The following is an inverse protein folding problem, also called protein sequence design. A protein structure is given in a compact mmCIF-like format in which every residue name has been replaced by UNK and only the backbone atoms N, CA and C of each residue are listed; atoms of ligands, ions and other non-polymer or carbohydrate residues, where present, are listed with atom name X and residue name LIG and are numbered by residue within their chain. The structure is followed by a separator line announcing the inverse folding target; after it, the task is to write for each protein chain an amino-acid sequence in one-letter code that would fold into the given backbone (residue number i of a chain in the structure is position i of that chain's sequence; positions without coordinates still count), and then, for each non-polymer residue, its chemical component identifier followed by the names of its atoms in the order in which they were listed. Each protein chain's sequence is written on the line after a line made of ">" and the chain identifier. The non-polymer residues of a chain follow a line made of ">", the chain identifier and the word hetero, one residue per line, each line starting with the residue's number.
data_IF_010304891418
#
_entry.id   IF_010304891418
#
_cell.length_a   1.000
_cell.length_b   1.000
_cell.length_c   1.000
_cell.angle_alpha   90.00
_cell.angle_beta   90.00
_cell.angle_gamma   90.00
#
_symmetry.space_group_name_H-M   'P 1'
#
loop_
_entity.id
_entity.type
_entity.pdbx_description
1 polymer ?
#
# COMPACT_ATOMS: atom_id res chain seq x y z
N UNK A 1 16.44 1.62 21.56
CA UNK A 1 16.40 1.02 19.76
C UNK A 1 15.17 1.88 19.23
N UNK A 2 14.82 2.42 18.69
CA UNK A 2 13.68 3.31 18.01
C UNK A 2 13.53 2.36 16.55
N UNK A 3 12.43 1.71 17.03
CA UNK A 3 11.27 0.96 16.10
C UNK A 3 10.51 2.46 15.09
N UNK A 4 10.73 2.27 14.14
CA UNK A 4 9.70 3.01 13.40
C UNK A 4 8.35 2.78 13.26
N UNK A 5 7.60 3.46 13.87
CA UNK A 5 6.11 2.87 14.17
C UNK A 5 5.17 3.34 12.95
N UNK A 6 4.49 2.17 12.51
CA UNK A 6 4.52 2.04 11.29
C UNK A 6 2.54 1.63 11.07
N UNK A 7 1.79 2.05 10.83
CA UNK A 7 0.16 1.79 10.50
C UNK A 7 0.19 0.76 9.88
N UNK A 8 -0.02 -0.56 10.03
CA UNK A 8 -0.49 -1.25 9.13
C UNK A 8 -2.33 -1.66 9.01
N UNK A 9 -2.71 -0.98 7.53
CA UNK A 9 -3.73 -0.90 7.60
C UNK A 9 -4.20 -1.52 5.96
N UNK A 10 -5.49 -2.06 5.96
CA UNK A 10 -6.09 -2.56 4.76
C UNK A 10 -6.70 -1.39 3.40
N UNK A 11 -6.60 -1.96 2.42
CA UNK A 11 -7.72 -1.24 1.21
C UNK A 11 -7.67 -1.96 -0.02
N UNK A 12 -8.09 -1.27 -0.31
CA UNK A 12 -8.85 -1.76 -1.74
C UNK A 12 -8.16 -0.81 -2.78
N UNK A 13 -7.53 -1.28 -3.66
CA UNK A 13 -6.81 -1.04 -5.12
C UNK A 13 -7.84 -0.55 -5.97
N UNK A 14 -7.81 0.66 -6.20
CA UNK A 14 -8.49 1.52 -7.21
C UNK A 14 -7.88 1.78 -8.54
N UNK A 15 -7.04 2.06 -8.54
CA UNK A 15 -6.35 2.00 -10.38
C UNK A 15 -4.61 1.51 -10.08
N UNK A 16 -4.05 1.19 -11.09
CA UNK A 16 -2.56 1.42 -11.07
C UNK A 16 -2.36 2.17 -11.79
N UNK A 17 -1.36 3.01 -11.29
CA UNK A 17 -0.62 3.82 -11.60
C UNK A 17 0.83 3.74 -12.39
N UNK A 18 1.29 4.67 -12.99
CA UNK A 18 2.88 4.51 -13.75
C UNK A 18 3.73 3.93 -12.22
N UNK A 19 5.08 3.71 -12.73
CA UNK A 19 5.91 3.88 -11.52
C UNK A 19 6.08 2.82 -10.47
N UNK A 20 4.87 1.34 -10.68
CA UNK A 20 4.71 0.58 -9.74
C UNK A 20 3.73 0.87 -8.68
N UNK A 21 3.53 2.04 -8.74
CA UNK A 21 2.69 2.99 -7.65
C UNK A 21 0.99 2.13 -8.12
N UNK A 22 0.11 2.42 -6.94
CA UNK A 22 -1.45 2.11 -7.03
C UNK A 22 -1.81 3.64 -5.83
N UNK A 23 -2.96 3.47 -6.63
CA UNK A 23 -4.23 4.33 -5.52
C UNK A 23 -4.79 3.48 -4.90
N UNK A 24 -4.93 3.42 -3.68
CA UNK A 24 -5.77 2.35 -2.68
C UNK A 24 -6.63 3.32 -1.52
N UNK A 25 -7.88 2.63 -1.69
CA UNK A 25 -9.09 3.54 -0.53
C UNK A 25 -8.62 2.75 0.48
N UNK A 26 -8.63 3.44 1.59
CA UNK A 26 -8.39 3.04 3.09
C UNK A 26 -10.07 2.52 3.63
N UNK A 27 -10.50 2.09 4.42
CA UNK A 27 -11.53 1.98 4.91
C UNK A 27 -12.26 3.03 4.98
N UNK A 28 -11.48 4.11 5.86
CA UNK A 28 -12.39 5.34 5.57
C UNK A 28 -12.31 6.32 4.80
N UNK A 29 -12.62 5.96 3.62
CA UNK A 29 -12.38 6.30 2.25
C UNK A 29 -11.17 7.57 2.05
N UNK A 30 -10.21 7.13 2.79
CA UNK A 30 -8.92 7.81 2.37
C UNK A 30 -7.82 7.43 1.25
N UNK A 31 -7.92 8.07 0.56
CA UNK A 31 -7.30 7.20 -0.78
C UNK A 31 -5.75 7.84 -0.53
N UNK A 32 -4.59 7.06 -0.70
CA UNK A 32 -3.39 7.08 -0.45
C UNK A 32 -2.67 6.51 -2.05
N UNK A 33 -1.62 7.14 -2.37
CA UNK A 33 -0.48 6.78 -2.73
C UNK A 33 0.09 5.49 -2.36
N UNK A 34 0.11 4.34 -3.15
CA UNK A 34 0.97 2.70 -2.49
C UNK A 34 2.00 2.42 -3.89
N UNK A 35 3.13 1.63 -2.93
CA UNK A 35 4.08 1.18 -3.86
C UNK A 35 3.95 -0.06 -3.70
N UNK A 36 4.30 -0.88 -4.66
CA UNK A 36 4.94 -2.54 -3.96
C UNK A 36 6.10 -2.68 -3.03
N UNK A 37 6.38 -3.39 -2.06
CA UNK A 37 7.39 -3.57 -1.35
C UNK A 37 8.07 -4.25 -2.31
N UNK A 38 9.55 -4.40 -1.94
CA UNK A 38 10.21 -5.06 -2.71
C UNK A 38 10.36 -6.87 -2.74
N UNK A 39 9.60 -7.02 -1.59
CA UNK A 39 9.05 -8.19 -1.09
C UNK A 39 8.33 -9.17 -2.39
N UNK A 40 7.13 -8.17 -2.00
CA UNK A 40 6.46 -8.50 -3.18
C UNK A 40 6.54 -8.75 -4.97
N UNK A 41 7.46 -7.57 -5.29
CA UNK A 41 8.09 -8.20 -6.43
C UNK A 41 8.89 -9.15 -7.15
N UNK A 42 9.59 -9.25 -6.02
CA UNK A 42 10.49 -10.25 -6.05
C UNK A 42 9.63 -11.87 -6.44
N UNK A 43 8.50 -12.04 -5.08
CA UNK A 43 7.27 -12.96 -5.34
C UNK A 43 6.65 -12.79 -6.60
N UNK A 44 6.58 -11.72 -7.29
CA UNK A 44 5.93 -11.45 -8.59
C UNK A 44 4.08 -11.79 -8.69
N UNK A 45 3.97 -11.27 -7.02
CA UNK A 45 2.74 -10.86 -6.80
C UNK A 45 1.66 -9.85 -7.63
N UNK A 46 1.06 -10.28 -8.03
CA UNK A 46 0.34 -9.75 -9.35
C UNK A 46 -0.93 -8.41 -8.31
N UNK A 47 -0.80 -7.50 -8.78
CA UNK A 47 -1.92 -6.89 -8.10
C UNK A 47 -3.07 -5.76 -8.91
N UNK A 48 -4.08 -6.00 -8.80
CA UNK A 48 -5.14 -5.20 -10.03
C UNK A 48 -6.77 -4.55 -9.29
N UNK A 49 -7.20 -3.62 -9.80
CA UNK A 49 -7.59 -2.50 -9.50
C UNK A 49 -9.17 -4.07 -8.58
N UNK A 50 -9.44 -3.46 -7.63
CA UNK A 50 -10.46 -4.28 -7.01
C UNK A 50 -9.90 -5.18 -6.01
N UNK A 51 -8.22 -5.64 -5.80
CA UNK A 51 -7.79 -6.46 -5.05
C UNK A 51 -7.65 -5.52 -3.83
N UNK A 52 -8.12 -6.34 -2.35
CA UNK A 52 -7.27 -6.20 -1.29
C UNK A 52 -6.40 -6.31 -0.85
N UNK A 53 -5.36 -5.49 -0.26
CA UNK A 53 -4.15 -5.19 0.11
C UNK A 53 -3.59 -4.84 1.28
N UNK A 54 -2.71 -5.38 2.28
CA UNK A 54 -2.29 -4.70 3.28
C UNK A 54 -1.48 -3.87 3.18
N UNK A 55 -0.91 -2.65 3.97
CA UNK A 55 0.17 -1.64 3.42
C UNK A 55 0.26 -0.74 4.53
N UNK A 56 1.51 -0.69 4.95
CA UNK A 56 1.80 0.06 5.89
C UNK A 56 2.28 1.36 5.30
N UNK A 57 1.64 2.13 6.46
CA UNK A 57 1.99 3.93 5.90
C UNK A 57 2.38 4.27 7.26
N UNK A 58 2.91 5.24 6.99
CA UNK A 58 3.91 6.47 8.01
C UNK A 58 3.39 7.20 8.67
N UNK A 59 3.40 7.27 10.13
CA UNK A 59 2.36 8.14 10.80
C UNK A 59 3.02 9.22 10.86
N UNK A 60 4.27 9.60 9.90
CA UNK A 60 4.37 11.06 9.46
C UNK A 60 3.90 11.61 8.00
N UNK A 61 3.71 10.68 7.20
CA UNK A 61 3.33 11.21 6.08
C UNK A 61 1.67 9.94 5.75
N UNK A 62 0.67 10.24 5.80
CA UNK A 62 -0.53 9.24 5.81
C UNK A 62 -1.17 9.39 4.52
N UNK A 63 -0.17 10.14 3.41
CA UNK A 63 -0.96 9.83 2.33
C UNK A 63 0.27 9.31 0.89
N UNK A 64 0.80 8.45 1.80
CA UNK A 64 1.66 7.49 1.31
C UNK A 64 1.98 5.91 2.05
N UNK A 65 1.46 4.97 1.17
CA UNK A 65 1.71 3.95 1.70
C UNK A 65 3.12 2.88 1.21
N UNK A 66 2.99 1.72 1.44
CA UNK A 66 3.71 0.66 0.57
C UNK A 66 2.87 -0.74 0.93
N UNK A 67 2.43 -1.28 0.16
CA UNK A 67 2.00 -2.42 -0.09
C UNK A 67 3.11 -3.74 0.19
N UNK A 68 2.74 -3.96 1.27
CA UNK A 68 3.85 -5.48 2.38
C UNK A 68 2.58 -6.92 2.28
N UNK A 69 1.43 -6.84 1.21
CA UNK A 69 0.74 -7.86 1.20
C UNK A 69 -0.62 -7.91 0.58
N UNK A 70 -1.19 -9.04 -0.22
CA UNK A 70 -2.00 -9.06 -0.92
C UNK A 70 -3.15 -9.66 -0.65
#
# INVERSE_FOLDING_TARGET
>A
MSKVDVLEVEGTVLEKLPNAMFKVELENKHVVLAHISGKLRMNFIRILPGDKVTMELSPYDLSKGRIIWR
#
